data_IF_661594214274
#
_entry.id   IF_661594214274
#
_cell.length_a   1.000
_cell.length_b   1.000
_cell.length_c   1.000
_cell.angle_alpha   90.00
_cell.angle_beta   90.00
_cell.angle_gamma   90.00
#
_symmetry.space_group_name_H-M   'P 1'
#
loop_
_entity.id
_entity.type
_entity.pdbx_description
1 polymer ?
#
# COMPACT_ATOMS: atom_id res chain seq x y z
N UNK A 1 -0.46 28.25 1.60
CA UNK A 1 -0.98 26.63 0.91
C UNK A 1 -0.70 25.62 1.34
N UNK A 2 -1.72 24.46 1.53
CA UNK A 2 -1.58 23.19 2.58
C UNK A 2 -1.18 22.72 1.94
N UNK A 3 -0.37 21.32 2.32
CA UNK A 3 0.18 20.39 2.12
C UNK A 3 -0.13 19.01 2.36
N UNK A 4 -0.89 18.17 2.28
CA UNK A 4 -1.61 16.93 3.11
C UNK A 4 -1.07 15.75 2.62
N UNK A 5 -0.80 14.78 3.15
CA UNK A 5 -0.96 13.07 3.01
C UNK A 5 -2.10 12.98 4.03
N UNK A 6 -3.44 12.32 3.05
CA UNK A 6 -4.64 11.91 3.91
C UNK A 6 -4.73 10.86 4.15
N UNK A 7 -5.30 10.39 5.68
CA UNK A 7 -5.11 8.83 5.80
C UNK A 7 -6.75 8.14 5.64
N UNK A 8 -7.65 9.46 4.96
CA UNK A 8 -8.74 8.91 3.99
C UNK A 8 -8.71 9.72 3.00
N UNK A 9 -9.34 9.20 1.71
CA UNK A 9 -9.62 10.16 0.58
C UNK A 9 -10.56 10.90 0.96
N UNK A 10 -11.70 11.01 1.74
CA UNK A 10 -12.66 11.50 1.84
C UNK A 10 -12.95 11.73 3.05
N UNK A 11 -12.52 11.36 3.92
CA UNK A 11 -12.38 12.21 5.89
C UNK A 11 -12.39 13.46 5.53
N UNK A 12 -11.50 14.24 5.05
CA UNK A 12 -10.89 15.13 4.79
C UNK A 12 -11.21 16.27 3.84
N UNK A 13 -12.49 16.10 3.16
CA UNK A 13 -13.10 16.51 1.77
C UNK A 13 -13.53 17.77 2.44
N UNK A 14 -14.55 17.99 3.46
CA UNK A 14 -15.34 19.14 3.80
C UNK A 14 -13.95 20.17 3.99
N UNK A 15 -13.06 20.15 4.99
CA UNK A 15 -12.01 20.86 5.19
C UNK A 15 -11.28 21.65 4.14
N UNK A 16 -10.86 20.39 3.03
CA UNK A 16 -10.29 20.97 1.94
C UNK A 16 -11.50 21.57 1.16
N UNK A 17 -12.41 21.72 0.86
CA UNK A 17 -13.26 22.84 0.08
C UNK A 17 -13.29 23.95 1.20
N UNK A 18 -13.25 24.05 2.22
CA UNK A 18 -13.54 25.60 3.12
C UNK A 18 -11.87 26.13 2.32
N UNK A 19 -10.88 25.27 3.12
CA UNK A 19 -9.67 26.00 2.62
C UNK A 19 -9.55 26.19 0.76
N UNK A 20 -9.92 25.67 0.40
CA UNK A 20 -10.19 26.38 -1.05
C UNK A 20 -10.70 26.88 -1.88
N UNK A 21 -12.07 26.81 -1.19
CA UNK A 21 -12.87 28.62 -1.14
C UNK A 21 -12.37 29.64 -0.54
N UNK A 22 -11.68 29.67 0.54
CA UNK A 22 -10.66 30.45 1.15
C UNK A 22 -9.47 31.35 0.12
N UNK A 23 -9.36 30.57 -0.83
CA UNK A 23 -8.16 30.91 -2.22
C UNK A 23 -6.90 30.20 -1.03
N UNK A 24 -6.81 29.08 -0.65
CA UNK A 24 -5.95 28.42 -0.15
C UNK A 24 -5.07 27.25 -1.25
N UNK A 25 -4.33 27.44 -1.47
CA UNK A 25 -3.80 26.45 -3.20
C UNK A 25 -3.76 25.01 -1.52
N UNK A 26 -4.07 23.83 -2.02
CA UNK A 26 -4.19 22.32 -1.19
C UNK A 26 -3.60 21.74 -2.32
N UNK A 27 -2.77 20.75 -1.98
CA UNK A 27 -1.74 19.98 -2.32
C UNK A 27 -1.70 18.54 -1.37
N UNK A 28 -2.51 17.40 -2.06
CA UNK A 28 -2.49 16.50 -1.87
C UNK A 28 -1.25 15.72 -2.36
N UNK A 29 -0.62 14.75 -1.43
CA UNK A 29 0.92 14.27 -1.71
C UNK A 29 0.76 12.56 -1.00
N UNK A 30 1.32 12.02 -1.80
CA UNK A 30 1.59 10.60 -1.62
C UNK A 30 -0.02 9.80 -1.67
N UNK A 31 -0.90 9.98 -1.20
CA UNK A 31 -2.19 9.50 -1.09
C UNK A 31 -3.63 10.94 -2.05
N UNK A 32 -4.44 10.10 -2.52
CA UNK A 32 -5.19 11.01 -3.60
C UNK A 32 -6.47 11.17 -2.58
N UNK A 33 -6.72 12.36 -2.59
CA UNK A 33 -8.24 13.09 -1.88
C UNK A 33 -9.21 13.26 -2.99
N UNK A 34 -10.43 13.27 -2.70
CA UNK A 34 -11.94 13.36 -3.10
C UNK A 34 -11.89 14.86 -3.51
N UNK A 35 -11.25 15.44 -2.96
CA UNK A 35 -11.61 17.22 -3.32
C UNK A 35 -11.13 17.49 -4.83
N UNK A 36 -11.85 18.08 -5.85
CA UNK A 36 -11.59 17.89 -7.15
C UNK A 36 -10.84 19.44 -7.64
N UNK A 37 -10.34 20.50 -6.65
CA UNK A 37 -9.72 21.54 -6.41
C UNK A 37 -8.33 21.50 -6.23
N UNK A 38 -8.15 20.66 -5.25
CA UNK A 38 -6.57 19.76 -5.08
C UNK A 38 -5.98 19.32 -5.80
N UNK A 39 -4.54 19.48 -5.80
CA UNK A 39 -3.35 19.23 -6.86
C UNK A 39 -3.40 18.14 -6.06
N UNK A 40 -2.85 16.47 -6.68
CA UNK A 40 -2.41 15.55 -6.41
C UNK A 40 -0.73 15.43 -7.11
N UNK A 41 0.06 15.16 -5.70
CA UNK A 41 1.31 14.76 -6.51
C UNK A 41 1.63 13.37 -5.86
N UNK A 42 1.54 12.04 -6.37
CA UNK A 42 1.90 10.94 -5.64
C UNK A 42 2.76 9.88 -6.93
N UNK A 43 3.81 9.32 -6.78
CA UNK A 43 4.48 8.71 -7.34
C UNK A 43 3.78 7.60 -8.06
N UNK A 44 3.80 7.02 -9.16
CA UNK A 44 2.75 5.50 -9.76
C UNK A 44 2.66 4.35 -8.46
N UNK A 45 1.74 4.06 -7.40
CA UNK A 45 1.82 3.33 -6.62
C UNK A 45 1.91 1.98 -7.33
N UNK A 46 1.02 1.85 -8.05
CA UNK A 46 0.63 0.38 -9.05
C UNK A 46 2.26 -0.09 -9.45
N UNK A 47 2.69 0.67 -10.29
CA UNK A 47 4.31 0.47 -10.95
C UNK A 47 5.18 0.64 -9.72
N UNK A 48 5.12 0.97 -8.70
CA UNK A 48 6.20 0.86 -7.56
C UNK A 48 5.97 -0.47 -7.18
N UNK A 49 4.79 -1.32 -6.77
CA UNK A 49 4.20 -2.60 -6.25
C UNK A 49 4.69 -3.22 -7.34
N UNK A 50 4.32 -3.41 -8.18
CA UNK A 50 4.86 -4.59 -9.26
C UNK A 50 6.29 -4.53 -9.60
N UNK A 51 6.97 -3.34 -9.69
CA UNK A 51 8.40 -3.77 -9.74
C UNK A 51 8.89 -4.08 -8.35
N UNK A 52 8.71 -3.81 -7.67
CA UNK A 52 9.58 -4.49 -5.95
C UNK A 52 8.90 -6.12 -6.01
N UNK A 53 7.42 -6.06 -6.23
CA UNK A 53 7.11 -7.25 -6.02
C UNK A 53 7.78 -8.33 -7.05
N UNK A 54 7.92 -7.94 -8.43
CA UNK A 54 8.21 -9.07 -9.51
C UNK A 54 9.65 -9.21 -8.93
N UNK A 55 10.54 -8.35 -8.52
CA UNK A 55 11.89 -8.19 -7.88
C UNK A 55 11.84 -9.70 -7.14
N UNK A 56 10.95 -9.65 -5.69
CA UNK A 56 11.26 -10.43 -4.84
C UNK A 56 10.60 -12.04 -5.62
N UNK A 57 9.63 -11.75 -6.42
CA UNK A 57 9.62 -12.93 -6.64
C UNK A 57 10.74 -13.78 -7.52
N UNK A 58 11.02 -13.17 -8.17
CA UNK A 58 12.58 -13.49 -9.03
C UNK A 58 13.53 -13.77 -7.78
N UNK A 59 13.92 -13.00 -6.86
CA UNK A 59 14.54 -13.69 -5.44
C UNK A 59 14.36 -15.46 -5.20
N UNK A 60 12.78 -15.02 -4.57
CA UNK A 60 12.61 -16.05 -4.48
C UNK A 60 12.49 -17.68 -5.68
N UNK A 61 13.19 -17.29 -6.54
CA UNK A 61 13.37 -17.84 -7.72
C UNK A 61 12.00 -18.54 -8.29
N UNK A 62 11.07 -17.71 -8.36
CA UNK A 62 10.12 -17.97 -9.16
C UNK A 62 8.75 -18.51 -8.51
N UNK A 63 9.04 -19.36 -7.34
CA UNK A 63 8.21 -20.22 -6.75
C UNK A 63 7.98 -20.25 -5.36
N UNK A 64 7.01 -20.06 -4.61
CA UNK A 64 6.89 -20.95 -2.97
C UNK A 64 5.83 -19.66 -2.25
N UNK A 65 6.30 -19.65 -0.97
CA UNK A 65 5.09 -18.77 0.14
C UNK A 65 5.74 -17.41 0.07
N UNK A 66 4.70 -16.69 0.27
CA UNK A 66 5.05 -15.26 0.32
C UNK A 66 3.97 -14.57 1.38
N UNK A 67 4.67 -14.10 2.43
CA UNK A 67 3.85 -13.31 3.42
C UNK A 67 3.33 -11.60 2.88
N UNK A 68 2.39 -11.19 2.93
CA UNK A 68 1.94 -10.16 1.85
C UNK A 68 1.15 -8.99 2.89
N UNK A 69 2.43 -8.60 3.30
CA UNK A 69 2.00 -6.74 4.14
C UNK A 69 1.25 -5.72 3.91
N UNK A 70 0.06 -5.60 3.96
CA UNK A 70 -0.99 -4.60 3.46
C UNK A 70 -0.40 -3.30 4.42
N UNK A 71 -0.33 -2.09 3.90
CA UNK A 71 -0.66 -0.93 4.56
C UNK A 71 -1.58 -1.05 5.18
N UNK A 72 -2.42 0.56 5.43
CA UNK A 72 -3.87 0.84 5.69
C UNK A 72 -5.06 0.82 4.55
N UNK A 73 -5.55 -0.01 5.23
CA UNK A 73 -7.32 -0.36 4.94
C UNK A 73 -8.08 0.78 4.16
N UNK A 74 -8.67 0.98 3.09
CA UNK A 74 -8.81 1.96 2.49
C UNK A 74 -7.99 3.11 2.13
N UNK A 75 -6.56 3.59 1.79
CA UNK A 75 -5.64 4.34 2.01
C UNK A 75 -5.44 3.92 0.53
N UNK A 76 -5.37 5.23 -0.29
CA UNK A 76 -5.84 4.85 -1.48
C UNK A 76 -4.41 4.21 -2.32
N UNK A 77 -3.08 4.90 -1.78
CA UNK A 77 -1.95 3.78 -2.54
C UNK A 77 -1.91 2.60 -1.90
N UNK A 78 -2.11 2.02 -0.47
CA UNK A 78 -2.21 1.20 -0.71
C UNK A 78 -3.19 -0.11 -1.98
N UNK A 79 -4.27 0.57 -2.03
CA UNK A 79 -5.29 -0.39 -3.17
C UNK A 79 -4.80 -0.38 -4.45
N UNK A 80 -3.36 0.74 -4.39
CA UNK A 80 -2.76 0.67 -5.85
C UNK A 80 -1.86 -0.46 -5.87
N UNK A 81 -0.97 0.00 -4.82
CA UNK A 81 0.21 -0.97 -4.59
C UNK A 81 -0.35 -2.84 -4.49
N UNK A 82 -1.79 -2.73 -4.22
CA UNK A 82 -2.51 -4.13 -4.03
C UNK A 82 -2.93 -4.31 -5.61
N UNK A 83 -3.05 -3.89 -6.43
CA UNK A 83 -2.85 -3.86 -7.85
C UNK A 83 -1.88 -4.56 -8.07
N UNK A 84 -0.39 -3.38 -8.18
CA UNK A 84 0.73 -3.19 -8.50
C UNK A 84 1.24 -5.25 -8.32
N UNK A 85 1.06 -5.34 -6.78
CA UNK A 85 1.17 -6.69 -6.22
C UNK A 85 0.64 -7.33 -7.17
N UNK A 86 -0.66 -7.78 -6.93
CA UNK A 86 -1.20 -8.76 -7.92
C UNK A 86 -1.18 -9.12 -9.54
N UNK A 87 -0.80 -8.14 -10.12
CA UNK A 87 -0.27 -7.63 -11.68
C UNK A 87 1.41 -8.65 -11.70
N UNK A 88 1.98 -8.84 -10.67
CA UNK A 88 3.51 -9.13 -10.61
C UNK A 88 2.78 -10.83 -10.13
N UNK A 89 2.08 -10.93 -9.35
CA UNK A 89 1.84 -12.41 -8.97
C UNK A 89 1.32 -12.95 -10.04
N UNK A 90 -0.30 -12.65 -10.67
CA UNK A 90 -0.25 -13.23 -11.83
C UNK A 90 0.95 -13.94 -12.66
N UNK A 91 1.98 -13.12 -12.72
CA UNK A 91 3.24 -13.48 -13.77
C UNK A 91 3.76 -14.57 -13.13
N UNK A 92 4.02 -15.58 -11.70
CA UNK A 92 4.49 -15.97 -11.21
C UNK A 92 3.90 -17.24 -10.90
N UNK A 93 2.98 -18.19 -11.19
CA UNK A 93 1.77 -19.04 -10.95
C UNK A 93 2.11 -19.83 -9.50
N UNK A 94 3.41 -20.07 -9.50
CA UNK A 94 4.47 -21.07 -8.73
C UNK A 94 4.56 -20.53 -7.31
N UNK A 95 4.46 -18.82 -7.04
CA UNK A 95 4.31 -18.06 -6.03
C UNK A 95 3.28 -18.07 -5.60
N UNK A 96 2.77 -18.35 -4.16
CA UNK A 96 1.31 -18.17 -3.60
C UNK A 96 1.35 -17.25 -1.94
N UNK A 97 -0.13 -16.86 -1.71
CA UNK A 97 0.30 -15.93 -0.59
C UNK A 97 0.07 -16.90 0.31
N UNK A 98 0.77 -16.68 1.50
CA UNK A 98 0.62 -17.47 3.01
C UNK A 98 -0.26 -16.83 3.29
N UNK A 99 -0.62 -15.49 3.74
CA UNK A 99 -0.77 -14.64 4.78
C UNK A 99 -1.20 -13.50 3.80
N UNK A 100 -2.15 -12.76 3.66
CA UNK A 100 -2.89 -11.77 3.82
C UNK A 100 -2.70 -11.09 4.87
N UNK A 101 -2.11 -9.76 5.42
CA UNK A 101 -2.86 -8.54 6.24
C UNK A 101 -2.27 -7.71 6.21
N UNK A 102 -3.42 -6.51 6.80
CA UNK A 102 -2.99 -5.11 7.31
C UNK A 102 -2.26 -5.35 7.90
N UNK A 103 -1.97 -3.89 8.11
CA UNK A 103 -0.87 -3.39 9.08
C UNK A 103 -1.20 -2.17 9.67
N UNK A 104 -2.06 -1.60 8.88
CA UNK A 104 -2.32 0.09 9.33
C UNK A 104 -0.87 0.87 9.29
N UNK A 105 0.00 0.24 8.68
CA UNK A 105 1.32 0.82 8.61
C UNK A 105 2.02 1.22 9.80
N UNK A 106 1.44 0.20 11.08
CA UNK A 106 2.19 0.11 12.47
C UNK A 106 3.34 -0.70 12.34
N UNK A 107 4.18 -0.41 12.79
CA UNK A 107 5.64 -1.14 13.31
C UNK A 107 5.35 -2.39 14.41
N UNK A 108 4.49 -2.18 14.92
CA UNK A 108 4.42 -2.59 16.19
C UNK A 108 3.12 -4.17 15.92
N UNK A 109 2.39 -3.51 15.17
CA UNK A 109 1.19 -4.76 14.34
C UNK A 109 1.62 -5.72 13.58
N UNK A 110 3.12 -4.93 12.45
CA UNK A 110 3.74 -5.20 11.56
C UNK A 110 4.29 -6.83 12.49
N UNK A 111 5.11 -6.05 13.08
CA UNK A 111 5.79 -7.05 14.01
C UNK A 111 5.33 -8.28 15.23
N UNK A 112 4.02 -7.78 15.48
CA UNK A 112 3.62 -8.90 15.77
C UNK A 112 3.02 -9.87 14.65
N UNK A 113 2.29 -9.51 13.70
CA UNK A 113 1.58 -10.23 12.56
C UNK A 113 2.72 -11.15 12.50
N UNK A 114 3.78 -11.14 11.83
CA UNK A 114 4.66 -12.30 11.48
C UNK A 114 5.38 -12.99 12.28
N UNK A 115 5.77 -12.20 13.96
CA UNK A 115 6.63 -12.99 14.95
C UNK A 115 5.78 -14.20 15.39
N UNK A 116 3.75 -14.22 14.92
CA UNK A 116 2.99 -14.90 15.33
C UNK A 116 2.83 -15.73 13.91
N UNK A 117 2.85 -15.42 12.85
CA UNK A 117 3.06 -16.24 11.72
C UNK A 117 4.14 -17.50 11.59
N UNK A 118 5.57 -16.50 12.05
CA UNK A 118 6.53 -17.42 12.16
C UNK A 118 6.72 -18.48 12.96
N UNK A 119 6.29 -18.27 14.85
CA UNK A 119 5.43 -19.07 15.23
C UNK A 119 5.26 -20.68 15.04
N UNK A 120 4.21 -20.61 14.11
CA UNK A 120 3.50 -21.55 13.00
C UNK A 120 4.43 -22.64 13.06
N UNK A 121 5.79 -22.35 12.33
CA UNK A 121 6.60 -23.47 12.03
C UNK A 121 6.46 -23.53 10.44
N UNK A 122 5.43 -22.63 9.93
CA UNK A 122 4.85 -22.69 8.38
C UNK A 122 6.26 -21.51 7.66
N UNK A 123 6.32 -22.42 6.55
CA UNK A 123 8.22 -21.92 5.91
C UNK A 123 7.57 -20.85 5.41
N UNK A 124 8.36 -19.68 4.98
CA UNK A 124 7.97 -18.30 3.88
C UNK A 124 9.05 -17.93 3.16
N UNK A 125 9.33 -18.04 1.94
CA UNK A 125 10.08 -17.53 1.20
C UNK A 125 10.33 -16.08 1.05
N UNK A 126 9.48 -14.94 1.25
CA UNK A 126 9.51 -13.75 1.03
C UNK A 126 8.46 -13.31 2.00
N UNK A 127 8.76 -12.06 2.19
CA UNK A 127 7.95 -10.82 2.64
C UNK A 127 7.76 -10.01 1.86
N UNK A 128 6.80 -9.54 1.55
CA UNK A 128 6.42 -7.98 0.66
C UNK A 128 5.48 -7.11 1.75
N UNK A 129 6.05 -5.61 1.53
CA UNK A 129 5.42 -4.71 2.57
C UNK A 129 5.16 -3.24 1.66
#
# INVERSE_FOLDING_TARGET
>A
AIVVNPADPAGIKAGLEEATKAGIVVVAVDQAVTEPSAYIISNNQEQYAYLGAKWLFQQMGGKGEVFYMRGAAGASADSDRDKGFKKALAEFPDVKVAQEVFTGWQQDQAKQQILSFLATGTPINGIWT
#
